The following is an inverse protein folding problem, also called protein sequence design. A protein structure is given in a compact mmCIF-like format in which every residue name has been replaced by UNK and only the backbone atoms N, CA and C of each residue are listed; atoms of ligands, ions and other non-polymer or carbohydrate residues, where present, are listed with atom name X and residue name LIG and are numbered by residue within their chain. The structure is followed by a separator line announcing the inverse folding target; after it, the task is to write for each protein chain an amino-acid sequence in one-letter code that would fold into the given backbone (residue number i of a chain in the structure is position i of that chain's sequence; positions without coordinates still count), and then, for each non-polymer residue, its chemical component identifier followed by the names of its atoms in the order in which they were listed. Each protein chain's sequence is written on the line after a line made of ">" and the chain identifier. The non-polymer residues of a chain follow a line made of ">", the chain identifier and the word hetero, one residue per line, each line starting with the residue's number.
data_IF_499970212249
#
_entry.id   IF_499970212249
#
_cell.length_a   1.000
_cell.length_b   1.000
_cell.length_c   1.000
_cell.angle_alpha   90.00
_cell.angle_beta   90.00
_cell.angle_gamma   90.00
#
_symmetry.space_group_name_H-M   'P 1'
#
loop_
_entity.id
_entity.type
_entity.pdbx_description
1 polymer ?
#
# COMPACT_ATOMS: atom_id res chain seq x y z
N UNK A 1 42.20 -12.13 3.84
CA UNK A 1 40.83 -13.17 4.10
C UNK A 1 40.54 -12.88 5.40
N UNK A 2 39.16 -12.68 5.16
CA UNK A 2 37.76 -12.00 6.12
C UNK A 2 37.97 -12.79 7.12
N UNK A 3 37.88 -12.76 8.27
CA UNK A 3 37.52 -13.50 9.46
C UNK A 3 36.49 -13.03 10.27
N UNK A 4 35.73 -13.75 9.91
CA UNK A 4 33.97 -13.03 10.35
C UNK A 4 34.02 -12.75 11.59
N UNK A 5 34.40 -13.25 12.76
CA UNK A 5 34.71 -12.89 14.30
C UNK A 5 35.83 -12.02 14.77
N UNK A 6 36.64 -11.38 14.29
CA UNK A 6 37.46 -10.67 15.01
C UNK A 6 37.92 -9.68 13.97
N UNK A 7 38.26 -8.52 14.48
CA UNK A 7 38.68 -7.15 13.82
C UNK A 7 39.97 -6.85 13.63
N UNK A 8 40.40 -6.33 13.21
CA UNK A 8 41.58 -6.02 12.46
C UNK A 8 42.84 -6.29 13.19
N UNK A 9 42.42 -6.14 14.69
CA UNK A 9 43.61 -6.21 15.66
C UNK A 9 43.12 -7.49 16.44
N UNK A 10 42.68 -8.32 15.69
CA UNK A 10 42.63 -9.84 16.55
C UNK A 10 41.59 -9.76 18.04
N UNK A 11 40.90 -8.62 18.04
CA UNK A 11 39.51 -8.81 19.48
C UNK A 11 38.35 -9.17 18.40
N UNK A 12 37.87 -9.66 19.26
CA UNK A 12 36.73 -9.86 19.08
C UNK A 12 35.59 -9.26 18.62
N UNK A 13 34.81 -8.79 17.87
CA UNK A 13 34.01 -7.92 17.58
C UNK A 13 32.14 -8.62 18.07
N UNK A 14 32.14 -7.46 19.09
CA UNK A 14 30.72 -7.56 19.81
C UNK A 14 29.83 -7.44 18.96
N UNK A 15 29.68 -6.40 17.71
CA UNK A 15 28.69 -6.09 16.41
C UNK A 15 28.38 -7.08 15.40
N UNK A 16 29.63 -7.89 15.21
CA UNK A 16 29.84 -9.49 14.54
C UNK A 16 29.38 -10.55 14.90
N UNK A 17 29.40 -10.63 16.66
CA UNK A 17 29.02 -11.93 17.30
C UNK A 17 27.56 -11.77 17.50
N UNK A 18 26.80 -10.35 17.57
CA UNK A 18 25.53 -10.00 17.77
C UNK A 18 24.78 -10.92 16.00
N UNK A 19 25.44 -9.78 15.28
CA UNK A 19 24.95 -10.31 14.30
C UNK A 19 24.91 -11.99 13.88
N UNK A 20 25.76 -12.78 14.48
CA UNK A 20 25.95 -13.87 14.04
C UNK A 20 24.96 -14.48 14.87
N UNK A 21 24.39 -14.22 15.65
CA UNK A 21 23.26 -14.82 17.02
C UNK A 21 22.36 -14.80 16.49
N UNK A 22 21.75 -13.23 16.19
CA UNK A 22 20.74 -12.94 15.44
C UNK A 22 20.61 -14.11 13.94
N UNK A 23 21.28 -14.01 13.31
CA UNK A 23 20.94 -14.62 12.40
C UNK A 23 20.67 -16.30 12.27
N UNK A 24 21.72 -16.80 13.68
CA UNK A 24 21.30 -18.19 13.93
C UNK A 24 19.97 -18.11 14.78
N UNK A 25 19.57 -17.21 15.44
CA UNK A 25 18.34 -17.61 15.59
C UNK A 25 17.10 -17.36 14.89
N UNK A 26 17.43 -16.13 14.35
CA UNK A 26 16.11 -16.71 12.83
C UNK A 26 16.21 -18.06 11.86
N UNK A 27 17.61 -18.30 11.99
CA UNK A 27 17.28 -19.83 11.47
C UNK A 27 16.48 -20.94 12.20
N UNK A 28 17.11 -20.74 13.19
CA UNK A 28 15.74 -21.94 14.33
C UNK A 28 14.87 -21.76 14.23
N UNK A 29 14.00 -20.33 14.33
CA UNK A 29 12.62 -19.88 14.32
C UNK A 29 11.88 -20.51 13.01
N UNK A 30 13.34 -20.33 11.79
CA UNK A 30 12.51 -20.87 10.43
C UNK A 30 12.01 -22.23 10.09
N UNK A 31 13.26 -23.22 11.04
CA UNK A 31 13.05 -24.60 11.26
C UNK A 31 12.07 -25.31 11.88
N UNK A 32 11.47 -24.25 12.50
CA UNK A 32 9.67 -24.86 13.57
C UNK A 32 8.80 -24.68 12.55
N UNK A 33 8.99 -23.61 11.29
CA UNK A 33 8.06 -23.48 10.38
C UNK A 33 8.00 -24.98 9.04
N UNK A 34 8.48 -25.68 9.35
CA UNK A 34 8.62 -26.63 8.47
C UNK A 34 8.95 -28.22 9.16
N UNK A 35 7.55 -28.47 9.98
CA UNK A 35 7.26 -30.05 10.27
C UNK A 35 5.77 -29.82 9.39
N UNK A 36 5.22 -30.17 8.27
CA UNK A 36 4.67 -30.47 7.71
C UNK A 36 4.54 -32.03 7.77
N UNK A 37 4.65 -32.52 8.08
CA UNK A 37 3.92 -33.96 7.99
C UNK A 37 3.77 -34.94 6.82
N UNK A 38 4.53 -35.01 5.69
CA UNK A 38 3.78 -35.95 5.03
C UNK A 38 3.47 -37.38 5.26
N UNK A 39 2.01 -37.07 5.79
CA UNK A 39 1.13 -38.04 5.41
C UNK A 39 -0.48 -37.31 5.30
N UNK A 40 -1.22 -38.14 4.28
CA UNK A 40 -2.14 -37.66 3.76
C UNK A 40 -2.42 -36.67 2.39
N UNK A 41 -2.36 -37.05 1.27
CA UNK A 41 -2.91 -36.74 0.43
C UNK A 41 -4.60 -37.30 -0.01
N UNK A 42 -5.07 -37.25 0.93
CA UNK A 42 -6.97 -37.30 0.94
C UNK A 42 -7.41 -35.99 1.44
N UNK A 43 -6.86 -35.30 1.83
CA UNK A 43 -7.65 -34.34 2.97
C UNK A 43 -8.02 -33.03 1.97
N UNK A 44 -7.12 -32.73 0.91
CA UNK A 44 -7.10 -31.77 -0.45
C UNK A 44 -8.53 -31.72 -1.00
N UNK A 45 -9.15 -32.69 -1.14
CA UNK A 45 -10.86 -32.87 -1.64
C UNK A 45 -11.74 -32.64 -0.38
N UNK A 46 -11.17 -32.88 0.96
CA UNK A 46 -12.20 -32.67 2.18
C UNK A 46 -12.31 -31.19 2.21
N UNK A 47 -11.34 -30.48 2.29
CA UNK A 47 -11.02 -29.29 2.44
C UNK A 47 -12.25 -28.26 1.44
N UNK A 48 -11.85 -28.37 0.28
CA UNK A 48 -12.20 -28.04 -1.26
C UNK A 48 -13.55 -28.18 -1.22
N UNK A 49 -14.39 -29.18 -0.30
CA UNK A 49 -15.82 -29.43 0.38
C UNK A 49 -16.35 -28.51 0.88
N UNK A 50 -15.73 -28.26 2.10
CA UNK A 50 -15.70 -27.22 3.44
C UNK A 50 -16.18 -26.00 3.31
N UNK A 51 -14.77 -25.33 2.33
CA UNK A 51 -15.29 -23.57 1.86
C UNK A 51 -16.23 -23.55 1.08
N UNK A 52 -16.95 -24.48 0.03
CA UNK A 52 -18.56 -24.31 -0.85
C UNK A 52 -19.48 -24.46 -0.02
N UNK A 53 -19.40 -24.90 1.23
CA UNK A 53 -20.44 -24.81 2.43
C UNK A 53 -20.67 -23.64 3.39
N UNK A 54 -19.65 -23.11 3.55
CA UNK A 54 -19.71 -22.00 4.41
C UNK A 54 -19.62 -20.55 3.68
N UNK A 55 -20.04 -20.31 2.29
CA UNK A 55 -20.07 -19.18 0.98
C UNK A 55 -21.57 -18.51 0.89
N UNK A 56 -22.42 -19.32 1.89
CA UNK A 56 -23.94 -19.05 1.94
C UNK A 56 -23.98 -18.21 2.91
N UNK A 57 -23.23 -17.84 4.07
CA UNK A 57 -23.68 -17.13 5.28
C UNK A 57 -22.39 -16.51 5.87
N UNK A 58 -21.79 -15.76 4.94
CA UNK A 58 -20.95 -14.21 5.43
C UNK A 58 -22.70 -13.41 6.09
N UNK A 59 -22.52 -13.00 7.48
CA UNK A 59 -23.32 -12.48 7.46
C UNK A 59 -23.08 -10.90 6.94
N UNK A 60 -24.33 -10.05 6.96
CA UNK A 60 -23.50 -8.70 6.01
C UNK A 60 -22.81 -7.89 7.17
N UNK A 61 -23.00 -8.03 8.85
CA UNK A 61 -21.59 -7.22 9.86
C UNK A 61 -20.21 -7.17 8.88
N UNK A 62 -20.20 -8.89 8.71
CA UNK A 62 -18.77 -8.90 8.35
C UNK A 62 -18.19 -8.50 7.17
N UNK A 63 -19.02 -7.85 6.13
CA UNK A 63 -18.91 -7.35 5.09
C UNK A 63 -18.84 -5.71 5.09
N UNK A 64 -19.89 -5.05 6.29
CA UNK A 64 -19.24 -3.66 6.46
C UNK A 64 -18.02 -3.71 7.26
N UNK A 65 -17.58 -4.69 8.30
CA UNK A 65 -16.23 -4.28 8.90
C UNK A 65 -15.45 -4.44 7.89
N UNK A 66 -15.10 -5.43 6.58
CA UNK A 66 -14.00 -5.94 5.84
C UNK A 66 -13.90 -4.16 5.26
N UNK A 67 -15.20 -3.94 4.66
CA UNK A 67 -15.17 -2.63 3.48
C UNK A 67 -14.45 -1.36 4.08
N UNK A 68 -14.88 -1.32 5.74
CA UNK A 68 -13.88 -0.03 6.83
C UNK A 68 -12.86 -0.07 6.80
N UNK A 69 -12.17 -1.44 6.80
CA UNK A 69 -10.89 -1.80 7.03
C UNK A 69 -10.21 -1.13 5.62
N UNK A 70 -10.91 -1.72 4.85
CA UNK A 70 -10.27 -1.49 3.15
C UNK A 70 -10.20 -0.26 2.58
N UNK A 71 -11.47 0.70 2.79
CA UNK A 71 -11.18 2.13 2.54
C UNK A 71 -10.53 2.86 4.04
N UNK A 72 -10.15 2.50 5.32
CA UNK A 72 -9.05 2.87 6.08
C UNK A 72 -8.00 2.51 5.22
N UNK A 73 -7.83 1.61 5.07
CA UNK A 73 -6.13 1.32 4.61
C UNK A 73 -5.69 1.54 3.20
N UNK A 74 -6.86 1.82 2.35
CA UNK A 74 -6.95 2.82 1.10
C UNK A 74 -5.80 4.12 1.33
N UNK A 75 -7.13 4.72 2.48
CA UNK A 75 -6.34 6.38 2.49
C UNK A 75 -5.21 6.32 3.73
N UNK A 76 -4.69 5.17 4.34
CA UNK A 76 -3.07 5.31 4.34
C UNK A 76 -2.33 4.91 3.69
N UNK A 77 -2.84 3.83 2.51
CA UNK A 77 -1.68 3.95 1.66
C UNK A 77 -1.53 5.30 0.39
N UNK A 78 -2.93 5.95 0.32
CA UNK A 78 -2.96 6.88 -0.49
C UNK A 78 -2.15 8.38 0.30
N UNK A 79 -1.84 8.34 1.64
CA UNK A 79 -1.41 9.30 2.89
C UNK A 79 0.02 8.71 2.40
N UNK A 80 0.71 7.43 2.40
CA UNK A 80 1.69 7.19 2.10
C UNK A 80 2.14 7.45 0.52
N UNK A 81 2.14 7.01 -0.05
CA UNK A 81 2.17 7.41 -1.48
C UNK A 81 2.57 8.78 -1.97
N UNK A 82 1.63 9.81 -1.67
CA UNK A 82 1.79 11.52 -1.42
C UNK A 82 2.75 11.76 -0.72
N UNK A 83 3.60 11.29 0.51
CA UNK A 83 4.77 11.24 1.30
C UNK A 83 6.14 10.48 0.53
N UNK A 84 5.96 9.48 0.04
CA UNK A 84 6.69 8.92 -0.70
C UNK A 84 6.91 10.03 -2.16
N UNK A 85 6.05 9.98 -3.58
CA UNK A 85 6.41 11.23 -4.30
C UNK A 85 6.89 12.09 -3.90
N UNK A 86 6.56 12.88 -2.62
CA UNK A 86 7.19 13.98 -2.63
C UNK A 86 8.74 14.08 -1.86
N UNK A 87 9.10 12.85 -1.36
CA UNK A 87 10.62 12.78 -0.76
C UNK A 87 11.15 12.13 -1.81
N UNK A 88 11.12 11.03 -2.44
CA UNK A 88 11.56 10.73 -4.17
C UNK A 88 11.66 11.49 -5.18
N UNK A 89 10.39 12.60 -5.36
CA UNK A 89 10.17 12.93 -6.53
C UNK A 89 9.94 12.34 -8.03
N UNK A 90 9.03 10.94 -7.43
CA UNK A 90 8.68 9.86 -7.95
C UNK A 90 7.78 9.13 -7.13
N UNK A 91 6.86 8.61 -8.16
CA UNK A 91 6.35 7.42 -7.45
C UNK A 91 6.63 5.92 -7.83
N UNK A 92 7.52 5.94 -8.82
CA UNK A 92 8.15 4.75 -9.08
C UNK A 92 9.16 3.49 -8.13
N UNK A 93 9.19 4.24 -7.20
CA UNK A 93 10.03 3.48 -6.04
C UNK A 93 9.08 3.13 -4.84
N UNK A 94 8.01 3.53 -4.82
CA UNK A 94 6.85 4.07 -3.74
C UNK A 94 6.06 2.09 -3.44
N UNK A 95 6.32 1.32 -2.75
CA UNK A 95 5.85 0.30 -2.85
C UNK A 95 4.96 0.10 -1.84
N UNK A 96 3.32 -0.71 -1.79
CA UNK A 96 2.34 -0.72 -0.84
C UNK A 96 1.86 -1.97 -1.00
N UNK A 97 1.48 -2.82 -0.39
CA UNK A 97 1.25 -3.66 -0.21
C UNK A 97 -0.22 -3.90 1.16
N UNK A 98 -1.15 -4.73 0.28
CA UNK A 98 -2.45 -4.77 1.56
C UNK A 98 -1.79 -5.64 2.97
N UNK A 99 -3.03 -5.88 4.02
CA UNK A 99 -2.78 -6.56 5.23
C UNK A 99 -3.22 -7.94 5.21
N UNK A 100 -2.55 -9.32 5.51
CA UNK A 100 -2.96 -9.68 5.33
C UNK A 100 -4.06 -10.51 5.56
N UNK A 101 -5.46 -9.34 6.23
CA UNK A 101 -6.66 -9.57 6.76
C UNK A 101 -7.13 -9.55 5.42
N UNK A 102 -7.01 -8.32 4.19
CA UNK A 102 -7.47 -7.97 3.11
C UNK A 102 -7.47 -8.97 2.16
N UNK A 103 -6.28 -9.24 1.98
CA UNK A 103 -5.74 -9.83 0.71
C UNK A 103 -7.14 -11.02 0.69
N UNK A 104 -7.48 -11.89 1.26
CA UNK A 104 -8.31 -12.70 0.64
C UNK A 104 -9.86 -12.15 0.14
N UNK A 105 -9.85 -11.18 0.49
CA UNK A 105 -11.51 -10.23 -0.05
C UNK A 105 -11.16 -9.02 -1.02
N UNK A 106 -9.84 -8.54 -0.90
CA UNK A 106 -9.87 -7.59 -2.05
C UNK A 106 -8.16 -8.16 -2.85
N UNK A 107 -8.03 -7.55 -4.08
CA UNK A 107 -6.48 -7.50 -4.82
C UNK A 107 -6.53 -5.65 -4.94
N UNK A 108 -5.08 -5.50 -5.29
CA UNK A 108 -3.80 -4.33 -4.85
C UNK A 108 -3.86 -4.44 -5.95
N UNK A 109 -4.25 -2.75 -7.38
CA UNK A 109 -3.48 -3.41 -8.25
C UNK A 109 -2.89 -1.36 -7.67
N UNK A 110 -1.84 -1.48 -8.28
CA UNK A 110 -0.92 -0.04 -8.52
C UNK A 110 -0.36 0.26 -9.32
N UNK A 111 -0.13 1.42 -10.17
CA UNK A 111 0.23 1.69 -11.38
C UNK A 111 0.71 3.37 -10.99
N UNK A 112 1.89 3.53 -10.75
CA UNK A 112 2.85 4.53 -10.36
C UNK A 112 4.24 5.23 -11.43
N UNK A 113 4.01 6.15 -11.53
CA UNK A 113 4.58 6.92 -12.56
C UNK A 113 5.53 8.30 -11.84
N UNK A 114 6.60 9.07 -12.53
CA UNK A 114 6.89 10.42 -11.68
C UNK A 114 5.87 11.23 -11.66
N UNK A 115 4.64 11.70 -12.35
CA UNK A 115 3.58 12.39 -11.93
C UNK A 115 2.25 12.45 -11.53
N UNK A 116 2.47 10.62 -10.83
CA UNK A 116 1.95 10.72 -10.24
C UNK A 116 1.65 8.63 -10.24
N UNK A 117 -0.11 8.42 -9.54
CA UNK A 117 -0.40 7.25 -8.98
C UNK A 117 -1.94 6.79 -9.08
N UNK A 118 -1.53 5.63 -9.31
CA UNK A 118 -3.35 5.64 -9.59
C UNK A 118 -3.00 3.71 -8.96
N UNK A 119 -3.87 3.70 -7.20
CA UNK A 119 -4.33 2.61 -6.58
C UNK A 119 -6.09 2.17 -6.71
N UNK A 120 -5.83 0.72 -6.87
CA UNK A 120 -6.97 0.33 -7.03
C UNK A 120 -7.07 -0.89 -6.52
N UNK A 121 -8.36 -0.81 -6.03
CA UNK A 121 -8.97 -1.97 -4.73
C UNK A 121 -9.82 -2.64 -5.65
N UNK A 122 -9.64 -3.92 -5.59
CA UNK A 122 -10.83 -4.72 -6.39
C UNK A 122 -11.27 -6.05 -5.19
N UNK A 123 -12.45 -5.84 -5.11
CA UNK A 123 -13.22 -7.21 -4.33
C UNK A 123 -13.24 -8.45 -4.89
N UNK A 124 -13.09 -9.44 -4.70
CA UNK A 124 -12.12 -11.00 -5.17
C UNK A 124 -13.91 -11.26 -5.07
N UNK A 125 -13.71 -13.01 -5.80
CA UNK A 125 -14.83 -13.69 -5.43
C UNK A 125 -15.44 -13.92 -3.90
N UNK A 126 -14.64 -13.67 -2.53
CA UNK A 126 -15.02 -14.09 -1.29
C UNK A 126 -15.90 -12.70 -0.67
N UNK A 127 -15.26 -11.71 -1.37
CA UNK A 127 -16.11 -10.39 -1.12
C UNK A 127 -17.41 -10.49 -1.21
N UNK A 128 -18.46 -10.74 -0.61
CA UNK A 128 -20.22 -10.42 -1.25
C UNK A 128 -20.78 -8.69 -1.12
N UNK A 129 -19.60 -8.08 -0.67
CA UNK A 129 -19.98 -6.86 -0.51
C UNK A 129 -20.71 -5.99 -2.12
N UNK A 130 -21.62 -5.28 -2.14
CA UNK A 130 -21.98 -4.53 -3.14
C UNK A 130 -20.97 -3.37 -3.42
N UNK A 131 -20.41 -2.68 -2.72
CA UNK A 131 -19.17 -2.29 -3.17
C UNK A 131 -17.72 -3.05 -3.33
N UNK A 132 -17.55 -2.95 -4.84
CA UNK A 132 -16.80 -3.99 -5.49
C UNK A 132 -15.37 -3.21 -5.22
N UNK A 133 -15.21 -1.61 -5.44
CA UNK A 133 -13.90 -0.96 -6.23
C UNK A 133 -13.66 0.12 -5.40
N UNK A 134 -12.61 0.35 -5.40
CA UNK A 134 -12.21 1.64 -4.52
C UNK A 134 -11.14 2.13 -5.25
N UNK A 135 -10.85 3.22 -5.62
CA UNK A 135 -9.83 3.72 -6.85
C UNK A 135 -9.57 5.17 -5.31
N UNK A 136 -8.06 5.46 -5.28
CA UNK A 136 -7.20 6.37 -4.82
C UNK A 136 -6.51 6.88 -6.00
N UNK A 137 -5.85 7.90 -6.22
CA UNK A 137 -4.87 8.93 -7.17
C UNK A 137 -4.16 10.22 -6.52
N UNK A 138 -3.22 10.44 -7.48
CA UNK A 138 -2.28 11.44 -6.53
C UNK A 138 -3.42 12.89 -5.85
N UNK A 139 -4.30 12.82 -6.70
CA UNK A 139 -5.40 13.88 -6.14
C UNK A 139 -5.41 13.77 -4.33
N UNK A 140 -5.22 12.39 -4.25
CA UNK A 140 -5.79 12.66 -2.28
C UNK A 140 -7.15 12.07 -2.51
N UNK A 141 -7.81 12.23 -4.09
CA UNK A 141 -9.25 11.94 -3.87
C UNK A 141 -9.52 10.19 -3.74
N UNK A 142 -10.82 9.42 -3.01
CA UNK A 142 -11.08 8.45 -3.15
C UNK A 142 -12.65 7.90 -3.69
N UNK A 143 -12.03 7.33 -4.46
CA UNK A 143 -13.59 7.03 -4.70
C UNK A 143 -14.12 5.27 -4.58
N UNK A 144 -15.47 5.32 -4.29
CA UNK A 144 -16.11 3.87 -4.01
C UNK A 144 -17.22 3.53 -5.05
N UNK A 145 -16.88 2.50 -5.81
CA UNK A 145 -17.53 1.87 -7.45
C UNK A 145 -18.61 0.21 -6.66
N UNK A 146 -19.92 0.79 -6.94
CA UNK A 146 -20.42 -0.44 -7.09
C UNK A 146 -20.71 -1.63 -8.20
N UNK A 147 -21.33 -2.56 -7.50
CA UNK A 147 -21.28 -4.13 -8.63
C UNK A 147 -21.17 -3.66 -10.44
N UNK A 148 -21.97 -1.94 -10.38
CA UNK A 148 -21.98 -2.01 -12.25
C UNK A 148 -20.68 -1.07 -12.57
N UNK A 149 -19.68 -0.50 -11.58
CA UNK A 149 -19.03 0.52 -11.64
C UNK A 149 -18.98 1.96 -11.78
N UNK A 150 -20.26 2.16 -10.83
CA UNK A 150 -20.30 3.71 -10.31
C UNK A 150 -20.53 3.91 -9.25
N UNK A 151 -20.26 5.52 -9.71
CA UNK A 151 -19.53 6.04 -8.27
C UNK A 151 -20.94 6.02 -6.97
N UNK A 152 -20.66 5.29 -6.39
CA UNK A 152 -22.19 5.17 -5.12
C UNK A 152 -20.78 5.68 -3.53
N UNK A 153 -21.53 6.95 -3.03
CA UNK A 153 -21.11 7.87 -2.08
C UNK A 153 -21.41 6.80 -0.58
N UNK A 154 -22.42 5.81 -1.00
CA UNK A 154 -22.52 4.86 0.71
C UNK A 154 -21.13 3.87 0.51
N UNK A 155 -20.92 3.82 -0.47
CA UNK A 155 -19.52 2.69 -0.25
C UNK A 155 -18.80 3.21 0.33
N UNK A 156 -17.82 4.54 0.71
CA UNK A 156 -17.16 5.14 1.38
C UNK A 156 -17.80 5.48 2.72
N UNK A 157 -18.73 5.33 3.28
CA UNK A 157 -19.11 5.09 4.73
C UNK A 157 -19.07 6.42 5.50
N UNK A 158 -19.76 6.61 6.58
CA UNK A 158 -19.30 8.02 7.14
C UNK A 158 -18.16 8.10 7.73
N UNK A 159 -16.58 7.71 7.01
CA UNK A 159 -15.01 7.52 6.77
C UNK A 159 -14.91 9.67 6.79
N UNK A 160 -15.85 9.77 6.29
CA UNK A 160 -15.98 11.53 5.84
C UNK A 160 -16.68 12.08 7.24
N UNK A 161 -17.39 11.41 8.09
CA UNK A 161 -17.48 12.05 9.23
C UNK A 161 -17.14 12.45 10.31
N UNK A 162 -14.95 11.86 10.23
CA UNK A 162 -14.10 12.53 10.64
C UNK A 162 -13.77 13.94 9.75
N UNK A 163 -14.37 14.74 9.64
CA UNK A 163 -14.37 16.10 8.27
C UNK A 163 -12.94 17.26 9.04
N UNK A 164 -12.08 16.56 9.58
CA UNK A 164 -10.91 16.79 9.84
C UNK A 164 -9.41 16.48 9.23
N UNK A 165 -9.43 15.22 8.14
CA UNK A 165 -8.37 14.71 8.05
C UNK A 165 -8.78 13.74 6.61
N UNK A 166 -9.34 14.12 5.97
CA UNK A 166 -9.12 13.89 4.16
C UNK A 166 -9.17 15.70 3.45
N UNK A 167 -8.51 16.18 3.21
CA UNK A 167 -7.51 16.82 2.48
C UNK A 167 -6.45 16.90 2.88
N UNK A 168 -5.66 16.00 1.74
CA UNK A 168 -4.07 16.01 1.74
C UNK A 168 -3.66 16.96 1.38
N UNK A 169 -3.30 17.96 2.23
CA UNK A 169 -2.69 19.68 1.83
C UNK A 169 -1.37 19.08 1.43
N UNK A 170 -1.76 19.51 0.04
CA UNK A 170 -0.09 19.72 -0.41
C UNK A 170 0.55 20.75 -0.36
N UNK A 171 1.66 21.08 -0.07
CA UNK A 171 2.55 22.26 -0.30
C UNK A 171 1.96 23.04 -1.48
N UNK A 172 1.86 22.29 -2.58
CA UNK A 172 1.81 23.05 -3.56
C UNK A 172 -0.07 23.98 -3.19
N UNK A 173 -0.44 23.10 -2.78
CA UNK A 173 -1.75 23.62 -2.60
C UNK A 173 -2.14 25.04 -1.14
N UNK A 174 -1.35 25.01 -0.61
CA UNK A 174 -1.13 26.44 0.04
C UNK A 174 -0.01 27.34 -0.55
N UNK A 175 0.49 27.18 -1.58
CA UNK A 175 1.60 28.27 -2.60
C UNK A 175 -0.08 28.49 -3.46
N UNK A 176 -0.55 29.43 -2.68
CA UNK A 176 -1.03 30.75 -4.07
C UNK A 176 -0.39 31.20 -4.69
N UNK A 177 -0.04 30.91 -6.05
CA UNK A 177 0.82 31.61 -6.97
C UNK A 177 2.20 31.74 -6.54
N UNK A 178 2.87 30.64 -6.43
CA UNK A 178 4.55 31.00 -6.66
C UNK A 178 4.75 31.01 -8.19
N UNK A 179 4.73 32.18 -9.01
CA UNK A 179 5.28 32.28 -10.10
C UNK A 179 6.44 30.91 -10.63
N UNK A 180 6.26 30.35 -11.47
CA UNK A 180 7.80 29.33 -12.30
C UNK A 180 8.25 30.55 -12.24
N UNK A 181 9.55 29.96 -12.01
CA UNK A 181 10.87 30.91 -12.44
C UNK A 181 10.91 30.22 -13.81
N UNK A 182 10.92 31.75 -13.98
CA UNK A 182 10.77 31.56 -15.73
C UNK A 182 12.08 31.75 -16.00
N UNK A 183 12.63 30.38 -16.84
CA UNK A 183 13.97 30.50 -17.29
C UNK A 183 13.67 32.03 -18.57
N UNK A 184 14.41 32.58 -18.13
CA UNK A 184 14.69 33.75 -19.53
C UNK A 184 14.05 35.43 -19.30
N UNK A 185 14.82 36.06 -18.46
CA UNK A 185 14.30 37.26 -18.79
C UNK A 185 14.48 37.77 -19.61
N UNK A 186 13.77 38.68 -20.36
CA UNK A 186 14.21 38.81 -21.96
C UNK A 186 15.17 40.22 -21.94
N UNK A 187 16.68 39.76 -22.12
CA UNK A 187 17.14 40.54 -22.34
C UNK A 187 16.65 42.08 -23.01
N UNK A 188 15.94 43.06 -23.02
CA UNK A 188 15.45 44.24 -23.97
C UNK A 188 17.03 45.03 -24.13
N UNK A 189 17.98 44.31 -25.01
CA UNK A 189 18.76 45.20 -26.03
C UNK A 189 18.19 45.82 -26.76
N UNK A 190 17.18 47.02 -26.72
CA UNK A 190 17.76 47.98 -27.95
C UNK A 190 18.62 48.98 -28.26
N UNK A 191 19.76 48.47 -29.15
CA UNK A 191 20.24 48.79 -29.49
C UNK A 191 20.01 50.14 -30.46
N UNK A 192 21.00 51.33 -29.95
CA UNK A 192 20.26 52.43 -31.07
C UNK A 192 21.07 52.40 -32.27
N UNK A 193 19.87 53.32 -32.91
CA UNK A 193 20.11 53.82 -34.87
C UNK A 193 18.64 53.85 -35.21
N UNK A 194 18.31 55.67 -35.24
CA UNK A 194 19.16 55.96 -36.32
C UNK A 194 18.79 57.54 -36.14
#
# INVERSE_FOLDING_TARGET
>A
MFNPVFNKDGSVSYFRVFCLITAVSCLICGCVMKTSNNDDLSDLQAQSAMIEKDLDNVPEENSLEIREKAVAELAQNAEFMQTCGTLDRSYDNCVVELSDDLKPFYSLDLDSSDDGYSMILTATEQNKDSCRTFESNSNGEIIGLNEHGESDKNCLLDLAKNENNFKVSRDTDNKSGQSAPSGLAPLVKHLTNR
#
